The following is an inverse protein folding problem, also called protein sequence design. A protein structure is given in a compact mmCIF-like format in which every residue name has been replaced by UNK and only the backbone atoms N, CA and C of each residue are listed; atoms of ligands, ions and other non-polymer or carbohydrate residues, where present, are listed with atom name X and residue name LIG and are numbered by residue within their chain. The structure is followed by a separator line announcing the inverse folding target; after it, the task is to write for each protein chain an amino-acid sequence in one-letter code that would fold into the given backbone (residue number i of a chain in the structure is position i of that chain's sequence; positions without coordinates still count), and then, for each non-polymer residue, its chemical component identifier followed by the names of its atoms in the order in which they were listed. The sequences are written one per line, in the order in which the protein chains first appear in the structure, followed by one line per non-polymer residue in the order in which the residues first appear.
data_IF_803316240820
#
_entry.id   IF_803316240820
#
_cell.length_a   1.000
_cell.length_b   1.000
_cell.length_c   1.000
_cell.angle_alpha   90.00
_cell.angle_beta   90.00
_cell.angle_gamma   90.00
#
_symmetry.space_group_name_H-M   'P 1'
#
loop_
_entity.id
_entity.type
_entity.pdbx_description
1 polymer ?
#
# COMPACT_ATOMS: atom_id res chain seq x y z
N UNK A 1 49.38 10.02 -53.41
CA UNK A 1 49.96 9.76 -55.04
C UNK A 1 48.95 8.59 -55.23
N UNK A 2 48.52 9.06 -56.58
CA UNK A 2 47.38 7.48 -57.21
C UNK A 2 46.47 7.18 -56.46
N UNK A 3 45.24 7.41 -56.55
CA UNK A 3 44.05 7.68 -58.32
C UNK A 3 43.80 6.39 -58.83
N UNK A 4 42.64 6.48 -58.45
CA UNK A 4 41.66 5.57 -59.90
C UNK A 4 40.56 5.90 -59.07
N UNK A 5 39.23 6.22 -59.28
CA UNK A 5 38.21 6.49 -60.36
C UNK A 5 38.19 5.93 -61.38
N UNK A 6 37.24 5.45 -62.07
CA UNK A 6 35.55 5.69 -61.49
C UNK A 6 34.54 4.76 -62.14
N UNK A 7 33.33 4.62 -62.04
CA UNK A 7 32.18 4.44 -62.70
C UNK A 7 30.77 4.46 -62.24
N UNK A 8 29.92 5.40 -62.49
CA UNK A 8 28.33 5.71 -62.29
C UNK A 8 27.63 5.00 -63.53
N UNK A 9 26.77 4.68 -63.18
CA UNK A 9 25.31 5.06 -63.82
C UNK A 9 24.15 4.06 -63.91
N UNK A 10 23.42 5.23 -63.20
CA UNK A 10 21.68 5.23 -63.56
C UNK A 10 20.97 3.99 -64.00
N UNK A 11 20.20 3.99 -63.59
CA UNK A 11 18.63 3.60 -64.72
C UNK A 11 17.38 3.52 -63.26
N UNK A 12 16.27 4.53 -63.19
CA UNK A 12 15.33 4.58 -62.99
C UNK A 12 14.01 4.32 -64.10
N UNK A 13 13.05 3.12 -63.94
CA UNK A 13 12.01 3.19 -64.58
C UNK A 13 10.74 2.56 -63.63
N UNK A 14 9.96 3.40 -63.16
CA UNK A 14 8.54 3.25 -63.27
C UNK A 14 7.41 1.90 -63.85
N UNK A 15 6.90 1.53 -62.85
CA UNK A 15 4.93 1.85 -63.68
C UNK A 15 4.44 -0.12 -64.07
N UNK A 16 3.62 -0.65 -63.29
CA UNK A 16 2.86 -1.45 -64.07
C UNK A 16 1.62 -1.19 -63.88
N UNK A 17 0.96 -1.04 -64.66
CA UNK A 17 -0.45 -0.20 -64.99
C UNK A 17 -1.61 -1.53 -64.62
N UNK A 18 -2.41 -1.85 -64.19
CA UNK A 18 -3.94 -2.70 -64.43
C UNK A 18 -5.14 -1.99 -63.59
N UNK A 19 -5.61 -1.04 -64.22
CA UNK A 19 -7.40 -1.30 -64.02
C UNK A 19 -7.95 -2.43 -63.98
N UNK A 20 -9.42 -2.64 -63.30
CA UNK A 20 -10.67 -2.12 -63.81
C UNK A 20 -11.59 -2.77 -62.94
N UNK A 21 -12.90 -1.58 -62.45
CA UNK A 21 -14.38 -2.03 -62.17
C UNK A 21 -14.27 -2.97 -60.84
N UNK A 22 -15.49 -2.48 -60.05
CA UNK A 22 -16.93 -2.07 -60.26
C UNK A 22 -17.73 -1.93 -59.13
N UNK A 23 -18.07 -0.07 -59.71
CA UNK A 23 -19.20 0.04 -58.43
C UNK A 23 -20.65 -1.32 -58.90
N UNK A 24 -21.84 -1.19 -57.61
CA UNK A 24 -22.96 -1.20 -57.96
C UNK A 24 -23.59 -0.59 -56.49
N UNK A 25 -24.51 0.27 -56.18
CA UNK A 25 -24.91 0.58 -54.84
C UNK A 25 -26.76 0.21 -55.85
N UNK A 26 -27.51 -0.14 -55.47
CA UNK A 26 -29.08 0.10 -55.34
C UNK A 26 -29.96 0.19 -54.14
N UNK A 27 -30.88 1.23 -53.60
CA UNK A 27 -31.64 1.02 -53.14
C UNK A 27 -33.18 0.61 -53.90
N UNK A 28 -34.34 -0.03 -53.93
CA UNK A 28 -35.16 0.46 -52.87
C UNK A 28 -36.39 -0.65 -53.27
N UNK A 29 -36.90 -0.73 -51.79
CA UNK A 29 -38.69 -0.34 -52.11
C UNK A 29 -39.84 -1.29 -51.09
N UNK A 30 -40.45 -0.37 -50.43
CA UNK A 30 -41.24 -0.57 -49.34
C UNK A 30 -42.88 -1.42 -50.10
N UNK A 31 -43.31 -2.82 -49.35
CA UNK A 31 -44.94 -2.62 -49.85
C UNK A 31 -45.26 -2.77 -48.90
N UNK A 32 -46.44 -2.17 -48.31
CA UNK A 32 -47.14 -2.06 -47.36
C UNK A 32 -48.13 -3.24 -47.37
N UNK A 33 -49.15 -3.98 -46.93
CA UNK A 33 -50.65 -4.65 -46.70
C UNK A 33 -50.75 -4.82 -44.80
N UNK A 34 -51.78 -4.11 -45.07
CA UNK A 34 -52.56 -4.67 -43.79
C UNK A 34 -53.76 -5.84 -43.87
N UNK A 35 -54.05 -6.85 -43.27
CA UNK A 35 -55.29 -6.82 -42.79
C UNK A 35 -54.93 -8.18 -41.59
N UNK A 36 -55.72 -7.59 -40.31
CA UNK A 36 -56.95 -8.18 -39.76
C UNK A 36 -56.66 -9.60 -38.99
N UNK A 37 -56.55 -9.80 -37.92
CA UNK A 37 -57.36 -10.62 -36.58
C UNK A 37 -58.33 -11.93 -37.29
N UNK A 38 -57.82 -12.28 -36.39
CA UNK A 38 -58.80 -13.66 -36.13
C UNK A 38 -58.14 -14.41 -34.71
N UNK A 39 -59.11 -14.71 -33.89
CA UNK A 39 -59.22 -15.58 -32.45
C UNK A 39 -59.09 -16.88 -32.87
N UNK A 40 -58.24 -18.13 -32.28
CA UNK A 40 -59.06 -18.85 -31.34
C UNK A 40 -57.66 -20.11 -30.81
N UNK A 41 -57.73 -20.51 -29.65
CA UNK A 41 -57.46 -21.77 -29.09
C UNK A 41 -56.37 -22.59 -29.01
N UNK A 42 -55.39 -21.91 -27.83
CA UNK A 42 -54.80 -22.91 -27.15
C UNK A 42 -54.89 -24.55 -27.51
N UNK A 43 -53.77 -25.23 -27.56
CA UNK A 43 -53.12 -26.29 -27.81
C UNK A 43 -51.82 -26.30 -26.77
N UNK A 44 -51.22 -26.89 -25.42
CA UNK A 44 -50.63 -26.99 -25.03
C UNK A 44 -49.29 -28.10 -25.62
N UNK A 45 -48.19 -27.64 -25.96
CA UNK A 45 -46.69 -28.64 -25.78
C UNK A 45 -45.45 -28.14 -24.99
N UNK A 46 -44.94 -28.60 -24.49
CA UNK A 46 -44.33 -28.31 -23.11
C UNK A 46 -42.72 -28.29 -24.33
N UNK A 47 -41.75 -27.53 -22.94
CA UNK A 47 -40.39 -27.14 -23.33
C UNK A 47 -39.50 -25.75 -23.91
N UNK A 48 -39.23 -24.74 -23.39
CA UNK A 48 -37.92 -25.08 -22.23
C UNK A 48 -38.13 -23.80 -21.12
N UNK A 49 -38.08 -23.95 -19.81
CA UNK A 49 -37.94 -22.74 -19.13
C UNK A 49 -36.27 -22.66 -19.63
N UNK A 50 -36.47 -21.12 -20.46
CA UNK A 50 -35.37 -19.90 -20.26
C UNK A 50 -35.55 -18.95 -19.32
N UNK A 51 -34.96 -19.50 -17.85
CA UNK A 51 -34.44 -19.18 -16.55
C UNK A 51 -33.98 -17.46 -17.00
N UNK A 52 -34.49 -16.24 -17.11
CA UNK A 52 -34.25 -15.38 -16.99
C UNK A 52 -33.13 -15.40 -15.47
N UNK A 53 -32.02 -14.71 -16.19
CA UNK A 53 -30.86 -14.59 -15.36
C UNK A 53 -31.24 -13.23 -14.18
N UNK A 54 -32.09 -13.27 -13.16
CA UNK A 54 -32.47 -12.40 -12.15
C UNK A 54 -31.10 -12.37 -11.81
N UNK A 55 -30.58 -10.70 -11.99
CA UNK A 55 -29.65 -10.31 -11.01
C UNK A 55 -29.65 -10.99 -9.29
N UNK A 56 -29.16 -11.54 -8.75
CA UNK A 56 -29.43 -11.64 -7.52
C UNK A 56 -29.03 -10.74 -6.49
N UNK A 57 -30.59 -10.33 -5.90
CA UNK A 57 -30.67 -8.93 -4.94
C UNK A 57 -29.32 -8.97 -4.25
N UNK A 58 -28.41 -8.10 -4.23
CA UNK A 58 -27.59 -7.74 -2.94
C UNK A 58 -28.28 -8.30 -1.63
N UNK A 59 -27.80 -9.13 -0.90
CA UNK A 59 -28.17 -9.70 0.72
C UNK A 59 -29.04 -8.88 1.16
N UNK A 60 -29.84 -8.61 1.57
CA UNK A 60 -30.33 -7.48 2.32
C UNK A 60 -29.61 -7.18 3.54
N UNK A 61 -29.14 -5.43 3.32
CA UNK A 61 -28.13 -4.91 3.97
C UNK A 61 -28.75 -4.82 5.09
N UNK A 62 -28.28 -5.07 6.50
CA UNK A 62 -28.83 -4.70 7.52
C UNK A 62 -28.71 -3.39 8.24
N UNK A 63 -29.16 -2.66 8.04
CA UNK A 63 -29.27 -1.61 8.45
C UNK A 63 -29.27 -0.96 10.01
N UNK A 64 -29.67 -2.28 10.55
CA UNK A 64 -29.64 -2.06 12.14
C UNK A 64 -28.41 -2.67 12.41
N UNK A 65 -27.36 -3.17 12.01
CA UNK A 65 -26.33 -3.82 11.77
C UNK A 65 -25.51 -2.14 11.62
N UNK A 66 -25.44 -1.20 10.54
CA UNK A 66 -24.61 -0.71 9.86
C UNK A 66 -24.91 0.38 10.74
N UNK A 67 -26.16 0.45 11.10
CA UNK A 67 -26.83 2.36 11.87
C UNK A 67 -27.70 1.32 13.04
N UNK A 68 -26.53 1.35 14.07
CA UNK A 68 -27.67 0.85 15.10
C UNK A 68 -28.26 2.20 16.18
N UNK A 69 -29.23 1.85 16.64
CA UNK A 69 -29.85 3.15 17.13
C UNK A 69 -28.59 3.78 17.84
N UNK A 70 -28.84 5.07 18.17
CA UNK A 70 -28.17 6.32 18.67
C UNK A 70 -28.20 5.84 20.28
N UNK A 71 -27.17 5.85 21.52
CA UNK A 71 -27.34 5.09 22.74
C UNK A 71 -27.12 3.50 22.66
N UNK A 72 -27.65 2.77 21.97
CA UNK A 72 -27.20 1.31 22.47
C UNK A 72 -25.97 0.67 21.98
N UNK A 73 -26.02 -0.46 22.95
CA UNK A 73 -24.34 -1.13 22.99
C UNK A 73 -23.76 -1.60 22.02
N UNK A 74 -24.37 -1.69 20.19
CA UNK A 74 -23.74 -1.59 19.46
C UNK A 74 -23.62 -0.12 18.46
N UNK A 75 -24.20 0.78 19.04
CA UNK A 75 -23.75 1.94 18.21
C UNK A 75 -22.11 2.80 19.26
N UNK A 76 -22.33 2.03 20.46
CA UNK A 76 -21.13 2.67 22.15
C UNK A 76 -20.29 1.84 21.59
N UNK A 77 -20.25 0.54 20.78
CA UNK A 77 -19.11 -0.56 20.78
C UNK A 77 -18.30 -0.09 19.13
N UNK A 78 -19.40 0.51 18.30
CA UNK A 78 -18.61 0.61 17.02
C UNK A 78 -18.08 1.99 17.21
N UNK A 79 -18.68 3.04 18.40
CA UNK A 79 -18.03 4.80 18.16
C UNK A 79 -16.48 4.54 19.28
N UNK A 80 -16.79 3.09 20.03
CA UNK A 80 -14.93 2.87 20.56
C UNK A 80 -14.23 2.64 19.98
N UNK A 81 -14.96 1.33 19.35
CA UNK A 81 -13.66 0.95 18.32
C UNK A 81 -13.47 1.58 17.13
N UNK A 82 -14.04 2.19 16.68
CA UNK A 82 -13.39 3.36 15.77
C UNK A 82 -12.57 4.46 16.56
N UNK A 83 -12.92 4.89 17.50
CA UNK A 83 -11.84 6.08 18.32
C UNK A 83 -10.31 4.81 18.37
N UNK A 84 -10.68 3.60 19.08
CA UNK A 84 -9.21 2.92 19.29
C UNK A 84 -8.55 2.73 18.26
N UNK A 85 -9.29 2.12 17.11
CA UNK A 85 -9.14 2.51 15.61
C UNK A 85 -8.02 3.55 14.86
N UNK A 86 -8.78 4.91 15.61
CA UNK A 86 -8.10 6.33 15.32
C UNK A 86 -6.32 6.68 16.29
N UNK A 87 -7.19 6.12 16.97
CA UNK A 87 -5.53 6.22 18.49
C UNK A 87 -4.06 4.82 18.06
N UNK A 88 -4.90 3.85 17.41
CA UNK A 88 -3.48 3.00 16.74
C UNK A 88 -2.71 3.89 15.83
N UNK A 89 -3.71 4.02 14.83
CA UNK A 89 -3.34 4.80 13.89
C UNK A 89 -2.27 5.95 13.91
N UNK A 90 -3.07 6.70 14.56
CA UNK A 90 -1.77 7.26 15.19
C UNK A 90 -0.65 7.17 16.23
N UNK A 91 -0.92 6.13 16.49
CA UNK A 91 0.66 5.48 16.54
C UNK A 91 1.62 4.99 15.50
N UNK A 92 1.09 4.96 14.72
CA UNK A 92 1.76 4.80 13.54
C UNK A 92 2.55 6.00 13.12
N UNK A 93 1.66 7.08 12.66
CA UNK A 93 1.92 8.71 12.27
C UNK A 93 3.41 8.85 13.35
N UNK A 94 2.88 8.82 14.67
CA UNK A 94 3.66 9.43 15.90
C UNK A 94 4.84 8.94 16.15
N UNK A 95 5.14 7.81 15.68
CA UNK A 95 6.10 7.03 15.81
C UNK A 95 7.44 7.61 14.37
N UNK A 96 6.54 7.04 13.62
CA UNK A 96 7.26 7.61 12.30
C UNK A 96 7.89 9.41 12.43
N UNK A 97 6.94 9.92 13.10
CA UNK A 97 7.52 11.43 13.39
C UNK A 97 8.14 11.42 14.31
N UNK A 98 7.85 11.28 15.10
CA UNK A 98 9.22 11.24 15.92
C UNK A 98 10.59 10.48 15.56
N UNK A 99 10.81 9.61 14.90
CA UNK A 99 11.78 9.52 14.31
C UNK A 99 12.30 9.96 13.01
N UNK A 100 11.20 10.32 12.41
CA UNK A 100 12.05 11.27 11.11
C UNK A 100 12.56 12.82 11.86
N UNK A 101 11.61 13.11 13.02
CA UNK A 101 12.20 14.47 13.65
C UNK A 101 13.56 14.36 14.20
N UNK A 102 13.63 13.22 15.13
CA UNK A 102 15.03 12.89 15.73
C UNK A 102 16.20 12.78 14.52
N UNK A 103 16.26 12.47 13.34
CA UNK A 103 17.45 12.36 12.21
C UNK A 103 17.42 13.62 11.69
N UNK A 104 16.05 14.33 11.41
CA UNK A 104 16.68 15.79 10.86
C UNK A 104 17.18 16.90 12.06
N UNK A 105 16.93 16.26 13.24
CA UNK A 105 17.42 17.17 14.47
C UNK A 105 19.03 17.02 14.94
N UNK A 106 19.41 15.82 14.49
CA UNK A 106 20.81 15.49 14.23
C UNK A 106 21.58 15.76 12.73
N UNK A 107 20.71 15.97 12.02
CA UNK A 107 21.10 16.70 10.55
C UNK A 107 20.90 18.17 11.08
N UNK A 108 21.05 19.11 11.87
CA UNK A 108 20.58 20.21 12.26
C UNK A 108 19.73 20.92 11.68
N UNK A 109 18.76 20.07 10.91
CA UNK A 109 17.90 20.79 10.05
C UNK A 109 17.06 22.09 11.02
N UNK A 110 16.79 23.03 10.50
CA UNK A 110 16.53 24.36 10.99
C UNK A 110 15.32 23.89 11.72
N UNK A 111 14.93 24.51 13.17
CA UNK A 111 13.89 23.97 13.75
C UNK A 111 13.72 22.94 14.32
N UNK A 112 14.06 21.63 14.05
CA UNK A 112 13.89 20.35 14.62
C UNK A 112 14.96 19.73 15.81
N UNK A 113 15.40 20.62 16.09
CA UNK A 113 16.06 20.40 17.36
C UNK A 113 15.32 20.92 18.46
N UNK A 114 14.68 21.61 18.71
CA UNK A 114 13.86 22.02 20.07
C UNK A 114 12.65 21.72 19.76
N UNK A 115 11.85 21.44 18.55
CA UNK A 115 10.57 20.24 18.24
C UNK A 115 10.92 18.59 19.28
N UNK A 116 12.20 18.26 18.51
CA UNK A 116 13.13 17.18 18.74
C UNK A 116 12.47 16.96 20.20
N UNK A 117 13.48 18.00 20.64
CA UNK A 117 13.92 18.06 22.73
C UNK A 117 12.25 18.26 23.35
N UNK A 118 11.29 18.93 23.00
CA UNK A 118 9.96 18.88 23.26
C UNK A 118 9.39 17.59 23.39
N UNK A 119 9.32 16.61 22.28
CA UNK A 119 8.78 15.43 22.20
C UNK A 119 9.27 14.28 23.23
N UNK A 120 10.74 14.33 23.13
CA UNK A 120 11.34 13.52 24.17
C UNK A 120 10.99 14.14 25.98
N UNK A 121 10.76 15.36 26.29
CA UNK A 121 10.89 15.39 27.15
C UNK A 121 9.21 15.19 27.44
N UNK A 122 8.38 15.21 26.71
CA UNK A 122 7.19 14.71 27.03
C UNK A 122 6.61 13.40 27.34
N UNK A 123 7.66 12.53 26.29
CA UNK A 123 7.57 11.32 26.42
C UNK A 123 8.08 10.48 27.66
N UNK A 124 9.44 11.11 28.14
CA UNK A 124 9.81 10.90 29.30
C UNK A 124 8.91 11.71 30.51
N UNK A 125 8.41 12.54 30.97
CA UNK A 125 8.19 13.26 31.76
C UNK A 125 6.04 12.34 31.64
N UNK A 126 6.06 11.71 31.09
CA UNK A 126 4.98 11.04 30.94
C UNK A 126 5.28 9.54 31.25
N UNK A 127 6.34 8.44 31.34
CA UNK A 127 6.87 7.11 31.58
C UNK A 127 6.90 7.88 33.11
N UNK A 128 8.24 8.42 33.43
CA UNK A 128 7.98 8.96 34.77
C UNK A 128 6.77 8.87 35.78
N UNK A 129 5.87 9.75 35.31
CA UNK A 129 4.70 9.82 36.30
C UNK A 129 3.53 8.88 36.07
N UNK A 130 3.60 7.75 35.11
CA UNK A 130 3.10 6.53 35.38
C UNK A 130 3.53 5.50 36.20
N UNK A 131 4.84 5.21 36.11
CA UNK A 131 5.99 4.81 36.68
C UNK A 131 6.13 5.11 38.48
N UNK A 132 5.85 6.40 38.72
CA UNK A 132 5.98 6.91 39.90
C UNK A 132 4.29 6.60 40.60
N UNK A 133 3.65 7.00 40.11
CA UNK A 133 1.99 6.51 39.97
C UNK A 133 1.83 4.86 41.03
N UNK A 134 2.47 4.01 39.86
CA UNK A 134 2.32 2.52 40.20
C UNK A 134 3.37 2.53 41.20
N UNK A 135 3.99 2.88 41.18
CA UNK A 135 5.09 2.78 42.68
C UNK A 135 4.13 3.06 44.13
N UNK A 136 3.92 4.57 43.76
CA UNK A 136 3.27 5.10 45.19
C UNK A 136 2.15 4.05 45.44
N UNK A 137 1.38 3.40 44.67
CA UNK A 137 0.35 2.60 44.89
C UNK A 137 0.71 1.22 45.36
N UNK A 138 2.03 0.52 44.96
CA UNK A 138 2.62 -0.91 45.78
C UNK A 138 2.81 -0.10 46.72
N UNK A 139 3.83 0.76 47.06
CA UNK A 139 3.90 0.86 48.54
C UNK A 139 2.95 1.14 49.42
N UNK A 140 1.58 1.98 49.20
CA UNK A 140 0.86 2.52 49.93
C UNK A 140 -0.54 1.06 50.59
N UNK A 141 0.22 0.02 48.95
CA UNK A 141 -0.87 -1.19 49.56
C UNK A 141 -0.12 -2.19 50.31
N UNK A 142 1.67 -2.09 50.05
CA UNK A 142 1.98 -3.08 50.87
C UNK A 142 1.71 -2.83 52.55
N UNK A 143 1.98 -0.96 52.64
CA UNK A 143 1.66 -0.44 54.16
C UNK A 143 0.47 -0.92 55.04
N UNK A 144 -0.77 -0.89 53.92
CA UNK A 144 -1.96 -1.57 54.46
C UNK A 144 -2.27 -2.96 54.24
N UNK A 145 -1.88 -3.64 53.72
CA UNK A 145 -2.22 -5.10 53.56
C UNK A 145 -1.11 -6.11 53.34
N UNK A 146 0.27 -5.16 53.83
CA UNK A 146 1.27 -6.94 54.12
C UNK A 146 1.94 -7.44 52.36
N UNK A 147 1.38 -7.97 51.87
CA UNK A 147 2.31 -8.05 50.38
C UNK A 147 0.86 -7.89 49.36
N UNK A 148 1.71 -7.61 48.04
CA UNK A 148 0.85 -7.21 47.31
C UNK A 148 0.67 -8.24 46.59
N UNK A 149 -0.64 -8.59 46.77
CA UNK A 149 -1.54 -9.20 46.20
C UNK A 149 -2.21 -8.18 44.79
N UNK A 150 -1.95 -8.50 43.24
CA UNK A 150 -2.47 -7.92 42.39
C UNK A 150 -3.83 -8.17 42.40
N UNK A 151 -4.31 -7.25 42.98
CA UNK A 151 -5.97 -7.22 43.20
C UNK A 151 -6.20 -6.14 42.27
N UNK A 152 -7.02 -6.49 41.27
CA UNK A 152 -7.46 -5.75 40.08
C UNK A 152 -7.17 -4.37 39.66
N UNK A 153 -6.40 -4.37 37.95
CA UNK A 153 -5.89 -3.14 37.82
C UNK A 153 -6.28 -1.95 37.73
N UNK A 154 -6.58 -1.07 38.85
CA UNK A 154 -7.00 0.17 38.96
C UNK A 154 -5.99 1.19 38.11
N UNK A 155 -4.90 1.11 37.58
CA UNK A 155 -4.61 1.52 36.60
C UNK A 155 -4.24 1.04 35.19
N UNK A 156 -4.87 1.56 34.03
CA UNK A 156 -4.97 1.92 32.98
C UNK A 156 -3.05 1.31 32.39
N UNK A 157 -2.27 1.49 33.31
CA UNK A 157 -0.56 1.38 33.14
C UNK A 157 -0.29 0.13 33.48
N UNK A 158 -0.86 -0.31 34.84
CA UNK A 158 -0.74 -1.86 35.05
C UNK A 158 -1.31 -2.63 34.02
N UNK A 159 -2.72 -2.59 33.78
CA UNK A 159 -3.07 -3.28 32.77
C UNK A 159 -2.21 -3.64 31.57
N UNK A 160 -1.68 -2.65 31.24
CA UNK A 160 -0.94 -2.69 29.78
C UNK A 160 0.54 -3.59 29.89
N UNK A 161 1.09 -2.91 30.54
CA UNK A 161 2.38 -3.78 31.20
C UNK A 161 2.31 -5.04 32.06
N UNK A 162 1.45 -5.89 32.07
CA UNK A 162 0.96 -6.82 32.37
C UNK A 162 0.14 -7.78 31.24
N UNK A 163 -0.38 -7.13 30.55
CA UNK A 163 -0.99 -7.68 29.07
C UNK A 163 -0.31 -7.92 28.07
N UNK A 164 0.80 -6.52 27.91
CA UNK A 164 1.48 -6.59 26.55
C UNK A 164 3.39 -6.25 26.78
N UNK A 165 3.31 -6.13 28.09
CA UNK A 165 4.88 -5.91 28.30
C UNK A 165 5.16 -4.33 28.21
N UNK A 166 6.29 -4.12 28.98
CA UNK A 166 7.07 -2.75 29.14
C UNK A 166 7.38 -2.60 27.83
N UNK A 167 8.15 -3.42 26.74
CA UNK A 167 8.79 -3.02 25.51
C UNK A 167 7.55 -2.37 24.98
N UNK A 168 6.50 -2.95 24.77
CA UNK A 168 5.16 -2.46 24.03
C UNK A 168 4.73 -1.13 24.46
N UNK A 169 4.83 -0.89 26.23
CA UNK A 169 4.78 0.47 26.27
C UNK A 169 5.59 1.33 26.24
N UNK A 170 6.73 1.08 26.14
CA UNK A 170 7.78 2.05 25.91
C UNK A 170 7.35 2.72 24.00
N UNK A 171 7.39 1.36 23.59
CA UNK A 171 7.04 2.05 21.98
C UNK A 171 6.01 2.97 22.04
N UNK A 172 4.92 2.47 22.54
CA UNK A 172 3.55 3.02 22.45
C UNK A 172 3.86 4.48 23.21
N UNK A 173 4.46 4.68 23.99
CA UNK A 173 4.83 6.05 24.63
C UNK A 173 5.39 7.07 24.05
N UNK A 174 5.88 6.53 23.12
CA UNK A 174 6.03 8.13 22.16
C UNK A 174 5.21 8.73 21.20
N UNK A 175 4.13 8.10 21.30
CA UNK A 175 2.94 8.07 20.49
C UNK A 175 2.38 9.35 21.39
N UNK A 176 1.66 10.59 20.82
CA UNK A 176 0.66 11.29 21.89
C UNK A 176 -0.61 10.59 21.71
N UNK A 177 -0.77 9.85 20.77
CA UNK A 177 -2.29 9.86 20.77
C UNK A 177 -2.56 8.62 21.87
N UNK A 178 -1.55 7.37 22.44
CA UNK A 178 -1.45 6.49 23.10
C UNK A 178 -1.46 7.29 24.37
N UNK A 179 -0.71 8.11 24.97
CA UNK A 179 -0.70 8.86 25.93
C UNK A 179 -1.85 9.53 26.60
N UNK A 180 -2.36 10.35 25.50
CA UNK A 180 -4.28 10.90 25.51
C UNK A 180 -4.81 9.58 26.02
N UNK A 181 -4.51 8.49 25.09
CA UNK A 181 -5.51 7.09 25.15
C UNK A 181 -5.91 6.64 26.46
N UNK A 182 -4.63 6.44 27.10
CA UNK A 182 -4.47 5.85 28.31
C UNK A 182 -5.27 6.68 29.83
N UNK A 183 -5.16 7.80 29.20
CA UNK A 183 -5.59 9.16 30.26
C UNK A 183 -7.05 9.76 30.39
N UNK A 184 -7.69 9.50 29.22
CA UNK A 184 -8.48 10.39 28.75
C UNK A 184 -9.87 9.18 28.09
N UNK A 185 -9.78 8.10 27.61
CA UNK A 185 -10.23 7.43 26.91
C UNK A 185 -11.01 7.08 27.52
N UNK A 186 -12.41 6.41 26.97
CA UNK A 186 -13.44 5.90 27.70
C UNK A 186 -13.06 4.77 27.92
N UNK A 187 -13.50 3.99 29.28
CA UNK A 187 -13.43 2.25 29.43
C UNK A 187 -13.23 1.15 28.39
N UNK A 188 -14.25 1.67 27.58
CA UNK A 188 -14.73 0.85 26.38
C UNK A 188 -13.94 1.00 25.38
N UNK A 189 -13.01 2.08 24.87
CA UNK A 189 -12.37 2.60 24.20
C UNK A 189 -10.42 1.74 24.38
N UNK A 190 -10.49 1.97 25.24
CA UNK A 190 -9.27 1.53 26.29
C UNK A 190 -9.29 -0.17 26.13
N UNK A 191 -10.25 -0.65 26.12
CA UNK A 191 -10.72 -2.43 25.67
C UNK A 191 -10.37 -2.33 24.23
N UNK A 192 -10.90 -1.66 23.63
CA UNK A 192 -10.65 -2.00 21.87
C UNK A 192 -9.27 -1.49 21.51
N UNK A 193 -8.84 -0.68 22.32
CA UNK A 193 -7.17 -0.37 21.94
C UNK A 193 -6.26 -1.46 22.26
N UNK A 194 -6.35 -2.08 23.50
CA UNK A 194 -5.27 -3.14 24.78
C UNK A 194 -5.60 -4.18 23.17
N UNK A 195 -7.15 -4.55 22.79
CA UNK A 195 -7.02 -5.50 21.52
C UNK A 195 -6.32 -5.43 20.59
N UNK A 196 -6.51 -4.23 20.18
CA UNK A 196 -5.93 -4.25 18.83
C UNK A 196 -4.08 -3.68 18.48
N UNK A 197 -4.01 -3.69 20.06
CA UNK A 197 -2.57 -3.64 20.13
C UNK A 197 -1.95 -4.59 20.26
N UNK A 198 -2.81 -5.49 20.83
CA UNK A 198 -2.19 -7.04 20.95
C UNK A 198 -1.98 -7.72 19.43
N UNK A 199 -3.96 -7.32 18.71
CA UNK A 199 -3.72 -7.91 17.30
C UNK A 199 -2.55 -7.89 16.37
N UNK A 200 -1.54 -6.49 16.26
CA UNK A 200 -0.90 -5.83 15.73
C UNK A 200 0.47 -5.99 16.27
N UNK A 201 0.46 -6.86 17.14
CA UNK A 201 1.93 -6.64 18.74
C UNK A 201 3.30 -6.40 17.70
N UNK A 202 3.16 -7.58 17.17
CA UNK A 202 4.52 -7.73 15.95
C UNK A 202 4.72 -6.39 15.01
N UNK A 203 3.72 -6.22 14.16
CA UNK A 203 3.50 -4.72 13.51
C UNK A 203 4.38 -3.95 13.94
N UNK A 204 3.87 -3.47 15.26
CA UNK A 204 3.88 -2.03 15.76
C UNK A 204 5.51 -2.36 16.66
N UNK A 205 6.13 -3.52 16.98
CA UNK A 205 7.12 -3.79 16.94
C UNK A 205 7.91 -3.38 16.02
N UNK A 206 8.09 -4.22 14.61
CA UNK A 206 8.64 -4.07 13.27
C UNK A 206 8.34 -2.79 12.77
N UNK A 207 7.73 -2.30 13.31
CA UNK A 207 7.64 -0.55 12.46
C UNK A 207 8.13 0.04 13.22
N UNK A 208 8.64 0.04 14.57
CA UNK A 208 8.92 0.63 15.46
C UNK A 208 10.83 0.76 15.49
N UNK A 209 11.09 -0.69 15.03
CA UNK A 209 12.24 -0.92 14.96
C UNK A 209 12.68 -0.57 13.69
N UNK A 210 11.72 -1.25 12.29
CA UNK A 210 12.85 -0.37 11.18
C UNK A 210 12.89 0.66 11.32
N UNK A 211 12.69 1.50 11.98
CA UNK A 211 12.87 3.23 12.32
C UNK A 211 13.77 3.51 13.16
N UNK A 212 14.37 2.53 13.78
CA UNK A 212 15.39 2.28 14.71
C UNK A 212 14.87 3.45 16.16
N UNK A 213 13.74 3.35 16.32
CA UNK A 213 13.35 3.73 17.50
C UNK A 213 13.89 3.71 18.92
N UNK A 214 14.17 4.69 19.80
CA UNK A 214 15.42 4.54 20.72
C UNK A 214 14.26 4.11 22.50
N UNK A 215 12.98 3.30 21.83
CA UNK A 215 12.25 3.35 22.93
C UNK A 215 12.88 2.97 24.38
N UNK A 216 14.00 1.87 24.33
CA UNK A 216 14.64 1.71 25.55
C UNK A 216 15.03 2.98 26.45
N UNK A 217 15.61 4.02 25.74
CA UNK A 217 16.13 5.22 26.68
C UNK A 217 15.41 5.89 27.52
N UNK A 218 14.28 5.60 27.40
CA UNK A 218 13.04 6.01 28.32
C UNK A 218 12.88 5.08 29.71
N UNK A 219 13.01 3.92 29.45
CA UNK A 219 13.25 2.76 30.59
C UNK A 219 14.50 2.90 31.33
N UNK A 220 15.43 2.85 30.54
CA UNK A 220 16.97 3.08 31.21
C UNK A 220 17.09 3.61 32.63
N UNK A 221 16.54 4.64 32.43
CA UNK A 221 16.86 5.64 33.57
C UNK A 221 16.12 4.33 35.19
N UNK A 222 15.37 3.08 34.73
CA UNK A 222 15.02 2.63 35.85
C UNK A 222 15.57 0.90 35.97
N UNK A 223 16.44 1.11 35.02
CA UNK A 223 17.01 -0.36 34.97
C UNK A 223 17.47 -0.81 36.45
N UNK A 224 18.05 -0.18 36.94
CA UNK A 224 18.28 -0.42 38.68
C UNK A 224 17.15 -0.63 39.50
N UNK A 225 16.24 -0.26 39.69
CA UNK A 225 15.26 0.06 40.55
C UNK A 225 14.06 -1.27 40.69
N UNK A 226 14.00 -1.54 41.57
CA UNK A 226 13.27 -2.76 41.66
C UNK A 226 11.64 -2.69 41.74
N UNK A 227 11.01 -2.50 40.23
CA UNK A 227 9.86 -2.10 39.74
C UNK A 227 9.32 -3.37 39.05
N UNK A 228 8.22 -4.13 40.07
CA UNK A 228 7.73 -5.25 39.30
C UNK A 228 7.45 -5.45 38.31
N UNK A 229 8.12 -6.77 37.33
CA UNK A 229 7.57 -6.53 36.22
C UNK A 229 8.48 -6.45 35.26
N UNK A 230 9.59 -5.63 35.44
CA UNK A 230 10.42 -4.48 34.69
C UNK A 230 11.26 -5.69 34.67
N UNK A 231 11.59 -6.09 33.66
CA UNK A 231 12.70 -6.89 32.44
C UNK A 231 14.21 -6.18 32.87
N UNK A 232 15.12 -7.37 32.93
CA UNK A 232 16.04 -6.90 32.66
C UNK A 232 16.20 -6.09 30.94
N UNK A 233 16.71 -4.88 30.90
CA UNK A 233 16.73 -4.53 29.51
C UNK A 233 18.08 -5.21 28.74
N UNK A 234 19.44 -5.16 29.64
CA UNK A 234 20.73 -5.78 29.10
C UNK A 234 19.95 -7.31 27.71
N UNK A 235 19.34 -8.12 28.23
CA UNK A 235 19.27 -9.49 27.17
C UNK A 235 18.53 -8.82 26.05
N UNK A 236 17.34 -8.03 26.45
CA UNK A 236 16.56 -7.68 25.50
C UNK A 236 17.15 -6.42 24.50
N UNK A 237 18.69 -5.75 25.15
CA UNK A 237 19.15 -4.85 23.92
C UNK A 237 19.91 -5.70 23.02
N UNK A 238 20.80 -7.25 23.53
CA UNK A 238 21.30 -7.83 22.65
C UNK A 238 20.55 -8.62 22.11
N UNK A 239 19.49 -8.80 22.08
CA UNK A 239 18.60 -10.09 21.24
C UNK A 239 18.06 -8.72 19.88
N UNK A 240 17.58 -7.29 20.66
CA UNK A 240 17.68 -6.58 19.38
C UNK A 240 18.48 -5.74 18.46
N UNK A 241 19.71 -5.89 18.83
CA UNK A 241 20.81 -5.39 18.19
C UNK A 241 21.22 -6.56 17.41
N UNK A 242 20.53 -8.13 17.41
CA UNK A 242 21.07 -9.19 16.44
C UNK A 242 19.77 -9.05 15.17
N UNK A 243 19.03 -8.18 15.54
CA UNK A 243 18.01 -8.16 14.47
C UNK A 243 17.84 -6.76 13.67
N UNK A 244 18.30 -7.16 12.18
CA UNK A 244 18.99 -5.91 11.52
C UNK A 244 17.52 -5.80 10.27
N UNK A 245 16.67 -4.72 9.78
CA UNK A 245 16.05 -4.37 9.63
C UNK A 245 16.63 -3.19 8.27
N UNK A 246 17.36 -3.33 7.37
CA UNK A 246 17.82 -2.10 6.41
C UNK A 246 16.87 -1.67 5.88
N UNK A 247 15.60 -1.92 5.66
CA UNK A 247 14.57 -1.11 5.05
C UNK A 247 13.33 -2.19 5.01
N UNK A 248 12.05 -1.25 5.55
CA UNK A 248 11.06 -1.81 5.95
C UNK A 248 10.43 -2.79 5.44
N UNK A 249 10.79 -2.89 3.95
CA UNK A 249 9.96 -3.59 3.03
C UNK A 249 10.93 -4.58 2.57
N UNK A 250 11.80 -5.02 3.27
CA UNK A 250 12.89 -6.04 3.43
C UNK A 250 12.79 -7.35 4.25
N UNK A 251 11.00 -6.66 5.08
CA UNK A 251 11.11 -7.77 6.20
C UNK A 251 9.08 -8.19 6.33
N UNK A 252 8.90 -9.54 5.61
CA UNK A 252 7.15 -10.10 5.67
C UNK A 252 6.92 -10.28 7.20
N UNK A 253 5.75 -10.07 7.36
CA UNK A 253 5.07 -10.72 8.32
C UNK A 253 4.54 -12.14 7.88
N UNK A 254 4.71 -13.23 8.56
CA UNK A 254 4.23 -14.66 8.21
C UNK A 254 2.89 -14.74 8.72
N UNK A 255 2.43 -15.82 7.76
CA UNK A 255 0.79 -16.52 8.76
C UNK A 255 1.45 -16.86 9.85
N UNK A 256 2.07 -17.68 10.35
CA UNK A 256 2.51 -17.94 11.73
C UNK A 256 3.35 -17.58 12.87
N UNK A 257 3.09 -16.04 12.51
CA UNK A 257 4.24 -14.61 13.35
C UNK A 257 5.28 -14.56 13.25
N UNK A 258 5.89 -15.20 11.99
CA UNK A 258 7.08 -14.59 11.90
C UNK A 258 7.42 -13.86 10.89
N UNK A 259 9.05 -13.84 10.75
CA UNK A 259 9.64 -12.97 9.69
C UNK A 259 10.01 -13.70 9.02
N UNK A 260 10.27 -13.28 7.73
CA UNK A 260 10.84 -13.36 6.86
C UNK A 260 11.80 -12.61 5.53
N UNK A 261 12.22 -12.65 4.65
CA UNK A 261 13.32 -12.00 4.08
C UNK A 261 12.57 -11.98 2.74
N UNK A 262 12.07 -11.20 1.78
CA UNK A 262 11.49 -11.82 0.38
C UNK A 262 12.93 -11.65 -0.66
N UNK A 263 12.73 -12.82 -1.11
CA UNK A 263 14.10 -13.33 -1.80
C UNK A 263 13.81 -13.52 -3.52
N UNK A 264 14.24 -13.17 -4.74
CA UNK A 264 14.18 -13.57 -5.82
C UNK A 264 15.57 -14.23 -6.46
N UNK A 265 15.25 -15.51 -6.79
CA UNK A 265 16.27 -16.06 -7.12
C UNK A 265 17.82 -16.61 -6.33
N UNK A 266 17.58 -16.65 -4.60
CA UNK A 266 17.96 -17.06 -3.33
C UNK A 266 18.67 -15.72 -3.12
N UNK A 267 18.47 -14.53 -3.80
CA UNK A 267 19.14 -13.16 -3.48
C UNK A 267 17.79 -12.38 -2.75
N UNK A 268 18.24 -11.27 -1.36
CA UNK A 268 16.95 -10.57 -1.46
C UNK A 268 17.06 -9.86 -2.20
N UNK A 269 15.84 -9.59 -1.80
CA UNK A 269 14.81 -8.09 -3.22
C UNK A 269 15.63 -6.88 -2.85
N UNK A 270 15.37 -5.95 -3.39
CA UNK A 270 16.54 -4.56 -3.32
C UNK A 270 15.20 -3.43 -3.29
N UNK A 271 14.92 -2.81 -2.46
CA UNK A 271 14.49 -1.61 -2.25
C UNK A 271 14.74 -0.54 -3.54
N UNK A 272 14.21 0.31 -4.59
CA UNK A 272 14.65 1.35 -5.05
C UNK A 272 13.76 2.63 -5.09
N UNK A 273 13.95 3.86 -5.58
CA UNK A 273 13.31 5.01 -5.58
C UNK A 273 13.10 5.60 -6.75
N UNK A 274 13.78 4.87 -7.58
CA UNK A 274 13.59 5.75 -9.11
C UNK A 274 13.62 4.03 -9.77
N UNK A 275 13.07 3.92 -11.04
CA UNK A 275 13.45 2.80 -12.23
C UNK A 275 14.47 2.99 -12.67
N UNK A 276 15.26 1.28 -13.00
CA UNK A 276 16.46 1.42 -13.89
C UNK A 276 16.57 1.50 -14.89
N UNK A 277 17.22 2.32 -15.42
CA UNK A 277 17.58 1.86 -16.75
C UNK A 277 19.01 1.67 -17.38
N UNK A 278 19.00 0.29 -17.90
CA UNK A 278 20.73 -0.08 -18.13
C UNK A 278 20.74 0.24 -19.72
N UNK A 279 21.13 0.67 -20.66
CA UNK A 279 22.01 0.78 -21.40
C UNK A 279 22.19 -0.20 -22.07
N UNK A 280 22.92 -0.99 -21.95
CA UNK A 280 23.22 -2.33 -22.52
C UNK A 280 22.24 -3.08 -22.86
N UNK A 281 20.76 -3.42 -22.03
CA UNK A 281 20.00 -3.93 -22.21
C UNK A 281 18.93 -3.81 -23.18
N UNK A 282 19.54 -2.22 -23.77
CA UNK A 282 18.52 -1.78 -24.30
C UNK A 282 19.42 -1.68 -26.26
N UNK A 283 20.55 -2.73 -26.44
CA UNK A 283 20.97 -2.33 -27.81
C UNK A 283 22.19 -1.22 -27.96
N UNK A 284 22.14 -0.63 -26.74
CA UNK A 284 23.05 0.62 -26.71
C UNK A 284 22.94 2.00 -26.89
N UNK A 285 21.20 1.49 -26.96
CA UNK A 285 20.19 2.81 -27.11
C UNK A 285 20.98 3.70 -25.69
N UNK A 286 21.17 5.27 -25.93
CA UNK A 286 21.36 5.64 -24.48
C UNK A 286 20.23 6.88 -24.06
N UNK A 287 19.14 6.46 -24.25
CA UNK A 287 17.70 7.10 -23.48
C UNK A 287 17.24 6.38 -23.24
N UNK A 288 16.55 6.36 -21.98
CA UNK A 288 15.67 6.04 -21.34
C UNK A 288 13.87 6.14 -21.69
N UNK A 289 13.15 5.02 -22.22
CA UNK A 289 12.05 5.46 -22.90
C UNK A 289 10.99 6.16 -22.56
N UNK A 290 11.05 6.37 -20.74
CA UNK A 290 9.91 7.09 -20.39
C UNK A 290 10.28 8.85 -20.43
N UNK A 291 11.73 9.06 -20.70
CA UNK A 291 11.85 10.58 -20.66
C UNK A 291 11.56 11.27 -21.62
N UNK A 292 10.77 12.42 -20.85
CA UNK A 292 10.12 13.72 -21.80
C UNK A 292 11.08 14.85 -22.88
N UNK A 293 11.90 14.70 -22.14
CA UNK A 293 13.31 15.54 -22.85
C UNK A 293 14.47 14.64 -22.56
N UNK A 294 15.26 15.09 -24.20
CA UNK A 294 16.66 14.66 -24.12
C UNK A 294 17.63 15.24 -23.12
N UNK A 295 19.09 15.02 -23.10
CA UNK A 295 20.14 15.53 -22.07
C UNK A 295 20.18 16.94 -22.70
N UNK A 296 19.92 17.31 -23.72
CA UNK A 296 20.25 18.39 -24.31
C UNK A 296 19.43 19.44 -23.84
N UNK A 297 18.35 18.90 -23.63
CA UNK A 297 17.11 19.69 -23.26
C UNK A 297 15.87 19.35 -24.29
N UNK A 298 16.05 19.18 -25.73
CA UNK A 298 14.84 19.29 -26.60
C UNK A 298 14.10 18.10 -26.56
N UNK A 299 12.97 18.70 -26.60
CA UNK A 299 11.46 17.83 -26.54
C UNK A 299 11.73 15.98 -27.02
N UNK A 300 10.94 15.41 -26.35
CA UNK A 300 10.58 13.80 -27.12
C UNK A 300 9.27 14.17 -27.19
N UNK A 301 8.85 13.23 -28.49
CA UNK A 301 7.85 12.28 -28.51
C UNK A 301 6.51 11.75 -27.78
N UNK A 302 7.27 11.81 -26.06
CA UNK A 302 6.52 10.95 -24.84
C UNK A 302 6.17 11.64 -24.15
N UNK A 303 5.16 11.59 -23.33
CA UNK A 303 4.31 12.00 -22.09
C UNK A 303 3.65 13.04 -22.31
N UNK A 304 2.18 13.43 -21.63
CA UNK A 304 1.65 14.68 -22.03
C UNK A 304 1.98 15.53 -21.15
N UNK A 305 1.10 16.49 -20.39
CA UNK A 305 1.24 17.39 -19.44
C UNK A 305 1.57 17.02 -18.38
N UNK A 306 2.12 17.65 -17.68
CA UNK A 306 2.54 16.78 -16.19
C UNK A 306 1.27 16.97 -15.00
N UNK A 307 1.22 15.73 -14.70
CA UNK A 307 -0.34 15.50 -13.87
C UNK A 307 0.00 16.27 -12.43
N UNK A 308 1.04 16.81 -11.93
CA UNK A 308 1.12 17.57 -10.85
C UNK A 308 1.13 19.16 -11.22
N UNK A 309 1.93 20.17 -12.33
CA UNK A 309 1.57 21.01 -11.99
C UNK A 309 1.53 21.65 -13.40
N UNK A 310 0.95 21.12 -14.15
CA UNK A 310 0.01 20.87 -15.76
C UNK A 310 0.88 21.47 -16.82
N UNK A 311 1.97 21.51 -17.04
CA UNK A 311 3.09 21.88 -17.07
C UNK A 311 3.27 21.18 -18.84
N UNK A 312 2.84 21.50 -19.79
CA UNK A 312 3.23 20.83 -21.12
C UNK A 312 4.66 20.51 -21.43
N UNK A 313 5.96 21.52 -20.60
CA UNK A 313 7.10 20.86 -20.76
C UNK A 313 7.64 20.29 -19.56
N UNK A 314 8.71 19.96 -20.07
CA UNK A 314 9.44 18.95 -18.66
C UNK A 314 9.74 20.04 -17.56
N UNK A 315 9.49 19.58 -16.37
CA UNK A 315 9.19 20.23 -15.01
C UNK A 315 10.02 18.99 -14.22
N UNK A 316 10.82 19.63 -12.88
CA UNK A 316 11.15 19.27 -11.50
C UNK A 316 9.97 18.25 -10.85
N UNK A 317 8.88 18.15 -11.40
CA UNK A 317 8.07 17.63 -10.23
C UNK A 317 8.63 16.11 -10.42
N UNK A 318 8.24 15.88 -8.52
CA UNK A 318 8.20 14.37 -8.15
C UNK A 318 7.12 14.26 -7.32
N UNK A 319 6.50 12.97 -7.41
CA UNK A 319 5.74 12.46 -6.62
C UNK A 319 6.15 12.08 -5.46
N UNK A 320 5.95 12.71 -4.16
CA UNK A 320 6.36 12.76 -3.01
C UNK A 320 5.24 11.66 -2.10
N UNK A 321 5.24 10.74 -1.83
CA UNK A 321 4.42 9.80 -1.11
C UNK A 321 4.92 9.65 0.18
N UNK A 322 3.82 9.09 1.11
CA UNK A 322 4.16 8.82 2.40
C UNK A 322 3.75 7.11 2.94
N UNK A 323 3.07 7.10 1.93
CA UNK A 323 2.40 5.75 1.75
C UNK A 323 3.19 4.53 2.20
N UNK A 324 4.59 4.62 1.60
CA UNK A 324 5.76 3.45 1.66
C UNK A 324 5.95 3.38 3.28
N UNK A 325 5.63 4.75 3.65
CA UNK A 325 6.01 4.89 5.55
C UNK A 325 4.95 4.06 6.63
N UNK A 326 4.00 4.33 5.36
CA UNK A 326 2.51 3.59 6.50
C UNK A 326 1.94 2.12 5.76
N UNK A 327 2.43 1.43 5.08
CA UNK A 327 2.56 -0.17 4.61
C UNK A 327 3.30 -0.95 5.08
N UNK A 328 2.86 -2.00 5.03
CA UNK A 328 4.04 -3.42 5.45
C UNK A 328 3.83 -4.55 4.50
N UNK A 329 4.49 -5.08 4.72
CA UNK A 329 4.52 -6.67 4.20
C UNK A 329 3.95 -8.09 4.73
N UNK A 330 3.10 -8.65 4.48
CA UNK A 330 2.38 -9.58 5.43
C UNK A 330 1.59 -10.88 4.45
N UNK A 331 2.03 -12.00 4.76
CA UNK A 331 1.09 -13.24 4.17
C UNK A 331 0.06 -13.36 4.83
N UNK A 332 -0.06 -13.28 3.27
CA UNK A 332 -2.37 -13.98 2.98
C UNK A 332 -2.36 -15.33 2.83
N UNK A 333 -3.22 -16.03 3.10
CA UNK A 333 -3.43 -17.67 3.32
C UNK A 333 -3.58 -17.48 1.60
N UNK A 334 -3.90 -17.35 0.49
CA UNK A 334 -4.14 -17.87 -1.18
C UNK A 334 -2.96 -17.06 -1.88
N UNK A 335 -2.86 -15.59 -1.27
CA UNK A 335 -2.45 -15.12 -2.16
C UNK A 335 -0.89 -15.03 -2.32
N UNK A 336 -0.47 -15.13 -0.88
CA UNK A 336 1.28 -14.98 -0.63
C UNK A 336 1.43 -13.83 -0.20
N UNK A 337 2.48 -13.12 -0.37
CA UNK A 337 3.35 -11.83 0.21
C UNK A 337 2.53 -10.57 -0.34
N UNK A 338 1.49 -10.41 0.56
CA UNK A 338 0.62 -9.01 -0.08
C UNK A 338 1.29 -7.68 0.85
N UNK A 339 0.40 -6.48 0.48
CA UNK A 339 0.97 -5.24 1.13
C UNK A 339 -0.31 -5.02 2.07
N UNK A 340 -0.21 -4.53 3.13
CA UNK A 340 -1.40 -4.13 4.57
C UNK A 340 -1.03 -2.39 4.69
N UNK A 341 -2.35 -2.10 4.66
CA UNK A 341 -2.11 -0.55 4.77
C UNK A 341 -2.06 -0.41 6.78
N UNK A 342 -1.20 0.49 6.72
CA UNK A 342 -0.98 1.11 8.56
C UNK A 342 -1.99 2.35 9.31
N UNK A 343 -2.34 2.85 7.63
CA UNK A 343 -3.15 3.78 8.07
C UNK A 343 -4.26 3.86 7.13
N UNK A 344 -5.61 4.84 7.34
CA UNK A 344 -6.13 5.21 5.72
C UNK A 344 -5.94 5.96 4.75
N UNK A 345 -5.95 5.06 3.50
CA UNK A 345 -5.76 6.14 1.97
C UNK A 345 -7.42 6.39 1.98
N UNK A 346 -7.45 7.77 1.36
CA UNK A 346 -8.43 8.11 0.55
C UNK A 346 -8.93 8.07 -0.80
N UNK A 347 -9.93 7.60 -0.92
CA UNK A 347 -10.39 7.55 -2.50
C UNK A 347 -9.45 8.70 -2.81
N UNK A 348 -8.66 8.49 -4.37
CA UNK A 348 -8.20 9.48 -5.01
C UNK A 348 -7.02 9.55 -4.63
N UNK A 349 -6.37 9.15 -4.00
CA UNK A 349 -5.01 9.06 -3.27
C UNK A 349 -3.86 8.50 -4.32
N UNK A 350 -2.98 9.45 -4.84
CA UNK A 350 -1.94 8.61 -5.09
C UNK A 350 -0.76 7.98 -4.64
N UNK A 351 -0.55 6.64 -4.05
CA UNK A 351 -0.08 5.80 -3.27
C UNK A 351 1.45 5.83 -3.71
N UNK A 352 1.82 5.46 -4.66
CA UNK A 352 3.21 5.49 -5.34
C UNK A 352 3.23 4.94 -7.05
N UNK A 353 4.31 4.85 -6.97
CA UNK A 353 4.66 4.91 -8.51
C UNK A 353 5.44 3.41 -8.68
N UNK A 354 4.80 2.70 -9.51
CA UNK A 354 5.27 1.23 -10.02
C UNK A 354 6.78 1.19 -10.24
N UNK A 355 7.69 0.64 -9.68
CA UNK A 355 9.15 0.47 -9.69
C UNK A 355 9.78 -0.39 -10.35
N UNK A 356 10.70 -0.79 -11.40
CA UNK A 356 11.65 -1.33 -11.11
C UNK A 356 12.95 -1.19 -12.44
N UNK A 357 13.10 -2.20 -12.87
CA UNK A 357 14.46 -2.31 -14.36
C UNK A 357 12.87 -2.14 -15.43
N UNK A 358 13.59 -1.13 -16.31
CA UNK A 358 13.12 -0.69 -17.57
C UNK A 358 14.01 -1.73 -18.72
N UNK A 359 13.03 -2.79 -19.01
CA UNK A 359 13.49 -3.48 -20.31
C UNK A 359 12.44 -3.45 -21.76
N UNK A 360 13.12 -3.29 -22.73
CA UNK A 360 12.87 -3.27 -23.84
C UNK A 360 11.05 -4.54 -24.47
N UNK A 361 11.55 -5.67 -23.72
CA UNK A 361 10.33 -6.34 -23.71
C UNK A 361 10.43 -6.96 -22.75
N UNK A 362 9.48 -7.67 -22.23
CA UNK A 362 9.41 -8.59 -20.70
C UNK A 362 10.03 -10.01 -21.19
N UNK A 363 10.56 -10.31 -20.39
CA UNK A 363 11.58 -11.15 -19.63
C UNK A 363 10.90 -12.53 -19.01
N UNK A 364 9.96 -12.49 -18.72
CA UNK A 364 8.96 -13.50 -17.91
C UNK A 364 7.54 -12.41 -17.96
N UNK A 365 6.58 -13.87 -17.22
CA UNK A 365 5.24 -13.08 -17.16
C UNK A 365 4.54 -12.91 -16.12
N UNK A 366 4.81 -13.11 -14.99
CA UNK A 366 4.80 -12.61 -13.72
C UNK A 366 5.31 -11.34 -13.18
N UNK A 367 4.77 -10.60 -12.61
CA UNK A 367 5.31 -9.05 -12.40
C UNK A 367 5.18 -7.98 -13.49
N UNK A 368 5.69 -8.00 -14.27
CA UNK A 368 6.21 -7.01 -15.23
C UNK A 368 5.19 -6.53 -15.90
N UNK A 369 4.80 -5.00 -15.75
CA UNK A 369 3.92 -4.32 -16.08
C UNK A 369 4.23 -3.34 -17.50
N UNK A 370 3.57 -3.06 -18.59
CA UNK A 370 3.48 -2.63 -19.67
C UNK A 370 3.40 -1.22 -19.41
N UNK A 371 4.34 -0.73 -20.07
CA UNK A 371 4.51 1.36 -19.91
C UNK A 371 4.56 1.50 -21.05
N UNK A 372 3.19 2.10 -20.82
CA UNK A 372 2.48 2.80 -22.32
C UNK A 372 2.85 4.32 -22.09
N UNK A 373 3.14 5.17 -23.30
CA UNK A 373 2.98 6.96 -23.09
C UNK A 373 1.24 6.96 -22.99
N UNK A 374 1.30 8.08 -21.92
CA UNK A 374 -0.25 8.78 -21.76
C UNK A 374 -1.29 9.34 -22.71
N UNK A 375 -0.31 9.95 -24.08
CA UNK A 375 -0.78 10.26 -24.76
C UNK A 375 -2.38 9.53 -25.26
N UNK A 376 -3.63 10.30 -25.44
CA UNK A 376 -4.59 10.27 -25.64
C UNK A 376 -4.77 9.58 -26.96
N UNK A 377 -5.60 8.35 -27.41
CA UNK A 377 -5.47 8.01 -28.85
C UNK A 377 -4.51 7.70 -29.21
N UNK A 378 -3.17 7.41 -28.47
CA UNK A 378 -1.72 6.83 -29.46
C UNK A 378 -1.13 5.91 -27.82
N UNK A 379 -1.74 4.36 -28.16
CA UNK A 379 -0.93 3.30 -26.91
C UNK A 379 0.30 3.10 -27.73
N UNK A 380 1.16 4.10 -27.19
CA UNK A 380 2.66 3.74 -27.60
C UNK A 380 3.04 3.16 -26.27
N UNK A 381 3.33 1.71 -27.03
CA UNK A 381 4.56 1.18 -26.18
C UNK A 381 5.60 1.56 -25.58
N UNK A 382 5.75 2.07 -24.62
CA UNK A 382 7.67 2.61 -24.78
C UNK A 382 8.25 1.76 -23.37
N UNK A 383 8.09 0.64 -23.12
CA UNK A 383 8.86 -0.30 -21.77
C UNK A 383 7.66 -1.11 -21.08
N UNK A 384 8.89 -2.22 -20.38
CA UNK A 384 7.87 -2.90 -19.71
C UNK A 384 8.98 -2.74 -18.04
N UNK A 385 8.35 -2.45 -17.04
CA UNK A 385 8.89 -2.42 -15.74
C UNK A 385 9.22 -3.79 -15.01
N UNK A 386 9.93 -4.19 -14.68
CA UNK A 386 10.39 -5.34 -14.38
C UNK A 386 10.47 -4.98 -13.17
N UNK A 387 9.58 -6.05 -11.63
CA UNK A 387 10.37 -5.28 -10.26
C UNK A 387 10.95 -6.46 -9.63
N UNK A 388 11.26 -7.54 -10.14
CA UNK A 388 11.73 -8.61 -9.92
C UNK A 388 12.50 -8.68 -8.67
N UNK A 389 14.34 -7.77 -9.10
CA UNK A 389 15.56 -8.20 -7.96
C UNK A 389 15.01 -6.72 -7.72
N UNK A 390 14.84 -5.58 -8.05
CA UNK A 390 14.24 -4.30 -7.49
C UNK A 390 13.35 -3.66 -8.15
N UNK A 391 12.92 -2.89 -6.87
CA UNK A 391 11.00 -2.83 -6.89
C UNK A 391 11.22 -2.34 -5.87
N UNK A 392 10.35 -1.63 -5.65
CA UNK A 392 9.67 -0.79 -4.16
C UNK A 392 8.22 -1.67 -3.67
N UNK A 393 7.66 -1.06 -2.56
CA UNK A 393 6.70 -2.08 -2.22
C UNK A 393 5.48 -2.49 -2.58
N UNK A 394 5.16 -1.42 -3.95
CA UNK A 394 3.89 -1.51 -4.75
C UNK A 394 4.30 -2.68 -5.43
N UNK A 395 5.20 -3.95 -5.76
CA UNK A 395 5.90 -5.07 -6.33
C UNK A 395 4.80 -6.00 -5.83
N UNK A 396 4.70 -5.97 -4.24
CA UNK A 396 3.80 -6.92 -3.73
C UNK A 396 1.98 -6.58 -3.34
N UNK A 397 1.35 -5.57 -4.04
CA UNK A 397 0.39 -5.22 -4.11
C UNK A 397 -0.61 -6.62 -5.06
N UNK A 398 -1.55 -7.54 -4.08
CA UNK A 398 -2.08 -8.50 -5.00
C UNK A 398 -3.03 -8.04 -5.59
N UNK A 399 -3.60 -9.39 -6.13
CA UNK A 399 -4.92 -9.16 -7.31
C UNK A 399 -5.85 -9.76 -6.28
N UNK A 400 -6.83 -8.65 -6.64
CA UNK A 400 -8.27 -8.18 -6.43
C UNK A 400 -9.24 -8.28 -6.98
N UNK A 401 -10.12 -8.84 -7.55
CA UNK A 401 -11.27 -8.51 -8.44
C UNK A 401 -12.36 -7.04 -8.13
N UNK A 402 -12.28 -7.24 -6.61
CA UNK A 402 -12.90 -6.09 -5.85
C UNK A 402 -11.66 -5.27 -5.19
N UNK A 403 -10.64 -4.46 -6.06
CA UNK A 403 -9.58 -3.87 -5.84
C UNK A 403 -9.90 -2.36 -5.04
N UNK A 404 -8.91 -2.11 -4.27
CA UNK A 404 -8.70 -1.05 -3.42
C UNK A 404 -7.73 -0.10 -4.38
N UNK A 405 -7.17 -0.54 -5.13
CA UNK A 405 -6.64 0.52 -6.08
C UNK A 405 -6.43 0.17 -7.61
N UNK A 406 -5.82 1.04 -8.48
CA UNK A 406 -5.32 0.60 -9.79
C UNK A 406 -4.24 1.17 -9.98
N UNK A 407 -3.70 0.72 -11.50
CA UNK A 407 -2.49 1.63 -12.20
C UNK A 407 -2.72 2.50 -12.86
N UNK A 408 -2.53 3.28 -13.23
CA UNK A 408 -2.69 4.47 -13.99
C UNK A 408 -0.78 5.07 -14.50
N UNK A 409 -1.28 5.16 -15.95
CA UNK A 409 -0.29 5.58 -16.28
C UNK A 409 -0.77 7.27 -16.70
N UNK A 410 0.99 8.18 -16.24
CA UNK A 410 0.54 9.79 -16.06
C UNK A 410 1.91 9.95 -16.13
N UNK A 411 2.56 11.08 -16.76
CA UNK A 411 3.65 12.56 -17.00
C UNK A 411 3.49 13.00 -15.73
N UNK A 412 4.65 12.47 -14.67
CA UNK A 412 5.08 13.41 -13.82
C UNK A 412 6.20 13.62 -14.16
N UNK A 413 6.40 15.22 -13.75
CA UNK A 413 7.89 15.83 -14.10
C UNK A 413 8.83 15.75 -15.22
N UNK A 414 9.47 14.76 -15.62
CA UNK A 414 10.46 14.81 -16.62
C UNK A 414 10.22 13.23 -17.44
N UNK A 415 9.18 12.53 -17.01
CA UNK A 415 8.71 10.94 -17.14
C UNK A 415 7.38 10.66 -16.90
N UNK A 416 7.19 9.52 -18.21
CA UNK A 416 5.72 8.99 -17.77
C UNK A 416 6.17 7.97 -17.09
N UNK A 417 5.17 7.65 -15.83
CA UNK A 417 5.12 6.92 -14.79
C UNK A 417 4.08 6.00 -14.66
N UNK A 418 3.96 4.68 -14.20
CA UNK A 418 2.60 4.16 -13.29
C UNK A 418 2.63 4.36 -12.23
N UNK A 419 1.32 4.90 -11.62
CA UNK A 419 1.02 5.25 -10.34
C UNK A 419 -0.12 4.65 -9.85
N UNK A 420 0.31 3.49 -8.53
CA UNK A 420 -1.38 3.27 -7.95
C UNK A 420 -1.92 3.68 -6.96
N UNK A 421 -3.33 4.23 -7.39
CA UNK A 421 -4.18 5.29 -7.28
C UNK A 421 -5.45 4.16 -6.52
N UNK A 422 -5.50 5.10 -5.82
CA UNK A 422 -6.88 4.65 -4.41
C UNK A 422 -8.27 4.62 -5.34
N UNK A 423 -8.77 3.81 -5.41
CA UNK A 423 -10.01 3.69 -5.97
C UNK A 423 -11.47 3.94 -5.16
N UNK A 424 -11.00 3.76 -3.77
CA UNK A 424 -11.88 3.96 -2.43
C UNK A 424 -10.99 4.04 -1.57
N UNK A 425 -11.92 4.58 -0.44
CA UNK A 425 -11.30 4.19 1.15
C UNK A 425 -10.30 3.12 1.35
N UNK A 426 -9.33 2.78 1.81
CA UNK A 426 -8.47 2.28 1.89
C UNK A 426 -8.25 1.99 3.64
N UNK A 427 -8.99 1.04 4.25
CA UNK A 427 -8.82 0.98 5.97
C UNK A 427 -7.76 0.71 6.24
N UNK A 428 -7.20 1.37 7.57
CA UNK A 428 -6.19 0.64 8.25
C UNK A 428 -6.17 -0.94 8.42
N UNK A 429 -5.02 -1.80 8.40
CA UNK A 429 -5.25 -3.12 8.55
C UNK A 429 -5.52 -3.70 7.19
N UNK A 430 -6.09 -3.17 6.36
CA UNK A 430 -7.04 -3.64 5.09
C UNK A 430 -6.00 -4.45 3.91
N UNK A 431 -5.80 -5.04 3.25
CA UNK A 431 -4.72 -5.22 2.40
C UNK A 431 -5.26 -4.44 0.84
N UNK A 432 -4.01 -3.91 0.57
CA UNK A 432 -4.05 -3.38 -0.53
C UNK A 432 -4.04 -3.89 -1.69
N UNK A 433 -4.45 -4.17 -2.69
CA UNK A 433 -5.22 -5.07 -4.09
C UNK A 433 -5.60 -4.00 -5.11
N UNK A 434 -5.31 -4.90 -6.21
CA UNK A 434 -5.25 -4.23 -7.37
C UNK A 434 -5.85 -5.63 -8.43
N UNK A 435 -6.84 -4.62 -9.47
CA UNK A 435 -6.76 -5.60 -10.61
C UNK A 435 -5.83 -5.77 -11.85
N UNK A 436 -5.42 -6.93 -11.75
CA UNK A 436 -4.31 -7.59 -13.02
C UNK A 436 -4.74 -7.39 -14.10
N UNK A 437 -6.01 -7.45 -14.36
CA UNK A 437 -6.90 -7.10 -16.08
C UNK A 437 -7.20 -8.54 -16.83
N UNK A 438 -7.89 -8.92 -17.39
CA UNK A 438 -8.50 -10.09 -17.67
C UNK A 438 -7.17 -10.86 -18.48
N UNK A 439 -6.27 -9.60 -19.02
CA UNK A 439 -5.11 -9.92 -20.14
C UNK A 439 -4.12 -10.64 -19.22
N UNK A 440 -4.33 -10.55 -17.76
CA UNK A 440 -2.87 -11.21 -16.94
C UNK A 440 -3.17 -12.69 -16.86
N UNK A 441 -4.45 -13.05 -16.77
CA UNK A 441 -5.29 -13.89 -16.34
C UNK A 441 -5.04 -14.94 -17.77
N UNK A 442 -5.31 -14.61 -19.08
CA UNK A 442 -5.39 -15.51 -20.29
C UNK A 442 -4.19 -16.52 -20.35
N UNK A 443 -3.00 -16.24 -20.29
CA UNK A 443 -2.40 -16.81 -20.55
C UNK A 443 -1.68 -17.58 -19.51
N UNK A 444 -2.09 -17.89 -18.43
CA UNK A 444 -1.97 -18.37 -16.79
C UNK A 444 -2.69 -19.80 -16.83
N UNK A 445 -2.64 -20.67 -16.25
CA UNK A 445 -2.69 -21.98 -16.13
C UNK A 445 -3.20 -21.91 -14.44
N UNK A 446 -3.93 -20.58 -13.88
CA UNK A 446 -4.00 -20.45 -12.43
C UNK A 446 -5.75 -19.87 -12.24
N UNK A 447 -6.05 -20.27 -11.31
CA UNK A 447 -7.27 -19.70 -10.66
C UNK A 447 -7.15 -18.70 -9.82
N UNK A 448 -8.22 -17.46 -10.08
CA UNK A 448 -8.11 -16.22 -8.78
C UNK A 448 -8.53 -17.14 -7.69
N UNK A 449 -7.66 -16.39 -6.39
CA UNK A 449 -7.90 -16.76 -5.15
C UNK A 449 -8.22 -15.39 -4.40
N UNK A 450 -8.16 -14.62 -5.41
CA UNK A 450 -9.01 -13.63 -4.35
C UNK A 450 -10.16 -13.21 -3.09
N UNK A 451 -11.25 -14.33 -3.44
CA UNK A 451 -12.32 -14.93 -2.84
C UNK A 451 -13.46 -13.87 -3.02
N UNK A 452 -13.07 -13.07 -4.30
CA UNK A 452 -14.13 -12.17 -5.02
C UNK A 452 -14.58 -12.23 -6.16
N UNK A 453 -13.60 -13.12 -7.02
CA UNK A 453 -14.25 -13.89 -8.46
C UNK A 453 -16.01 -14.44 -8.46
N UNK A 454 -16.58 -13.65 -9.14
CA UNK A 454 -17.77 -14.38 -9.25
C UNK A 454 -18.45 -15.71 -10.60
N UNK A 455 -16.98 -16.11 -10.54
CA UNK A 455 -16.86 -16.88 -11.44
C UNK A 455 -16.51 -16.25 -13.08
N UNK A 456 -16.68 -14.77 -13.42
CA UNK A 456 -16.87 -13.86 -14.34
C UNK A 456 -15.98 -13.90 -15.31
N UNK A 457 -14.63 -13.97 -14.50
CA UNK A 457 -13.26 -13.80 -15.19
C UNK A 457 -13.03 -12.99 -16.11
N UNK A 458 -13.84 -12.12 -16.24
CA UNK A 458 -13.65 -11.07 -17.12
C UNK A 458 -14.26 -9.50 -17.37
N UNK A 459 -13.65 -9.01 -16.37
CA UNK A 459 -13.60 -7.30 -17.05
C UNK A 459 -12.69 -6.94 -18.22
#
# INVERSE_FOLDING_TARGET
MASTRNNANNAARTVNTRKTANKNVKKTNRKITNRKTTNRKTTNRKTTNRRAGGKTPFSPVDLKKLFPPWGSEDALNQTANKEATDIIQAVYHDINAYCNLERLAKEQAYGCQEMFSNMFVFTEGFVEREISYYMSCMESFKAEHGEFQPVTPNSRFLEFVTGLGWKMFAICSHAEAFRRGIKESSDRTWGFLLQKIQENFLSIELYAHSRALKWRNILCAYQNSPIPGLPDMKPEIETYMKWKVDHPHHTVITLDGKLKEPTYNGKLQQHINESIYEPKKWGGKKQDPTIRHKPNGSPTNVGSDCALCGSPVSCDCRLTSRAGELVELREYPDTGTGVRALTRFQRGDTLDIFMGELLPTSVEEVYPLQQNDDKLGKERYLCTICPHQFGNWTRYISHSCRPSTRFTIRTIGNRVVCTVDALRDILPFEEITVSYGGKYWRSKDYDCLCGHCDGSGTD
#
